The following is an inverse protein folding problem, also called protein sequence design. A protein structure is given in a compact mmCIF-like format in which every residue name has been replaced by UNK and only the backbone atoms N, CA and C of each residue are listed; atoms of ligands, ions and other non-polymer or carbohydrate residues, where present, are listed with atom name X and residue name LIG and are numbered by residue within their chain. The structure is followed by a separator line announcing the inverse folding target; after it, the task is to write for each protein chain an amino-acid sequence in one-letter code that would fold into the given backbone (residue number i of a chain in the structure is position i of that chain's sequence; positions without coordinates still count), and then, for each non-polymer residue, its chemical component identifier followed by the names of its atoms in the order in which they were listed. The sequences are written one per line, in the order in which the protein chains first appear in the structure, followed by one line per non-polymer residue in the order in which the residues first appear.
data_IF_920056380090
#
_entry.id   IF_920056380090
#
_cell.length_a   1.000
_cell.length_b   1.000
_cell.length_c   1.000
_cell.angle_alpha   90.00
_cell.angle_beta   90.00
_cell.angle_gamma   90.00
#
_symmetry.space_group_name_H-M   'P 1'
#
loop_
_entity.id
_entity.type
_entity.pdbx_description
1 polymer ?
#
# COMPACT_ATOMS: atom_id res chain seq x y z
N UNK A 1 32.10 2.91 -40.60
CA UNK A 1 31.73 1.83 -39.52
C UNK A 1 30.89 2.93 -38.26
N UNK A 2 31.33 3.84 -37.77
CA UNK A 2 30.74 4.26 -36.36
C UNK A 2 29.29 4.39 -36.29
N UNK A 3 29.02 5.36 -37.62
CA UNK A 3 27.26 5.79 -37.43
C UNK A 3 26.40 5.05 -37.06
N UNK A 4 26.34 3.86 -37.45
CA UNK A 4 25.84 2.68 -38.06
C UNK A 4 25.33 1.51 -36.32
N UNK A 5 26.88 1.76 -35.66
CA UNK A 5 26.80 1.50 -34.56
C UNK A 5 25.74 2.02 -33.54
N UNK A 6 25.81 3.36 -33.44
CA UNK A 6 25.33 4.42 -32.86
C UNK A 6 23.66 4.13 -32.77
N UNK A 7 23.43 3.97 -34.45
CA UNK A 7 21.99 4.24 -34.75
C UNK A 7 21.37 2.70 -33.76
N UNK A 8 22.47 1.73 -34.29
CA UNK A 8 21.50 0.15 -33.63
C UNK A 8 21.75 0.85 -31.88
N UNK A 9 22.55 1.59 -30.75
CA UNK A 9 22.30 1.72 -29.49
C UNK A 9 21.14 2.42 -29.37
N UNK A 10 21.08 3.24 -30.56
CA UNK A 10 19.52 4.31 -30.15
C UNK A 10 18.11 3.02 -30.42
N UNK A 11 18.36 2.73 -31.39
CA UNK A 11 17.42 1.41 -31.06
C UNK A 11 16.78 0.47 -30.28
N UNK A 12 18.07 0.03 -29.48
CA UNK A 12 17.95 -0.89 -28.23
C UNK A 12 17.62 -0.11 -27.47
N UNK A 13 18.15 0.99 -27.21
CA UNK A 13 17.88 2.21 -25.90
C UNK A 13 15.92 2.33 -26.26
N UNK A 14 15.41 2.59 -26.74
CA UNK A 14 14.29 2.91 -27.20
C UNK A 14 13.34 1.79 -27.28
N UNK A 15 13.79 0.42 -27.81
CA UNK A 15 13.07 -0.45 -27.66
C UNK A 15 12.75 -0.75 -25.98
N UNK A 16 13.98 -0.53 -25.16
CA UNK A 16 14.32 -0.90 -23.89
C UNK A 16 13.51 -0.11 -22.77
N UNK A 17 13.22 1.46 -23.49
CA UNK A 17 12.40 2.07 -23.26
C UNK A 17 10.79 1.57 -23.50
N UNK A 18 10.83 1.81 -24.44
CA UNK A 18 9.39 1.16 -24.69
C UNK A 18 8.54 0.13 -23.97
N UNK A 19 9.93 -0.88 -23.74
CA UNK A 19 9.53 -2.70 -22.98
C UNK A 19 9.01 -1.79 -21.54
N UNK A 20 9.84 -0.48 -21.12
CA UNK A 20 9.46 -0.25 -19.21
C UNK A 20 8.31 0.35 -19.31
N UNK A 21 7.80 1.31 -20.14
CA UNK A 21 6.58 1.82 -20.47
C UNK A 21 5.52 1.20 -20.51
N UNK A 22 5.93 -0.06 -21.15
CA UNK A 22 4.34 -0.65 -21.52
C UNK A 22 4.22 -1.48 -20.24
N UNK A 23 5.80 -2.08 -19.19
CA UNK A 23 5.67 -2.79 -18.28
C UNK A 23 4.77 -2.06 -17.01
N UNK A 24 5.19 -0.66 -16.82
CA UNK A 24 4.34 0.51 -15.88
C UNK A 24 3.29 0.78 -16.31
N UNK A 25 2.42 0.52 -17.47
CA UNK A 25 0.70 1.00 -17.87
C UNK A 25 0.41 -0.35 -17.50
N UNK A 26 1.11 -1.59 -17.53
CA UNK A 26 0.04 -3.06 -17.96
C UNK A 26 0.45 -3.56 -15.69
N UNK A 27 1.34 -2.85 -15.00
CA UNK A 27 1.16 -3.37 -13.99
C UNK A 27 0.19 -2.24 -13.14
N UNK A 28 -0.73 -2.99 -12.36
CA UNK A 28 -1.40 -1.85 -11.69
C UNK A 28 -0.58 -1.31 -10.36
N UNK A 29 -0.70 0.35 -9.94
CA UNK A 29 -0.29 0.70 -9.48
C UNK A 29 -0.36 -0.12 -7.90
N UNK A 30 1.11 -0.31 -7.14
CA UNK A 30 0.54 -1.11 -5.99
C UNK A 30 -0.48 -0.47 -5.16
N UNK A 31 -0.74 0.41 -4.69
CA UNK A 31 -1.58 0.99 -4.11
C UNK A 31 -3.54 0.52 -4.42
N UNK A 32 -3.38 1.08 -6.08
CA UNK A 32 -4.75 -0.01 -6.61
C UNK A 32 -4.90 -1.13 -5.74
N UNK A 33 -3.85 -2.31 -5.94
CA UNK A 33 -3.87 -3.24 -6.04
C UNK A 33 -3.82 -3.34 -4.22
N UNK A 34 -3.15 -2.70 -3.53
CA UNK A 34 -3.75 -3.30 -2.15
C UNK A 34 -4.96 -2.89 -1.47
N UNK A 35 -5.73 -1.25 -2.34
CA UNK A 35 -7.01 -1.44 -2.17
C UNK A 35 -7.89 -2.70 -2.63
N UNK A 36 -7.14 -3.13 -3.56
CA UNK A 36 -8.41 -4.04 -4.19
C UNK A 36 -8.24 -5.32 -3.06
N UNK A 37 -7.21 -5.72 -2.72
CA UNK A 37 -6.97 -7.22 -2.01
C UNK A 37 -7.44 -6.57 -1.08
N UNK A 38 -7.81 -5.78 -0.01
CA UNK A 38 -8.27 -5.17 1.10
C UNK A 38 -9.55 -4.85 0.88
N UNK A 39 -10.46 -4.22 -0.13
CA UNK A 39 -11.55 -4.43 -0.52
C UNK A 39 -12.00 -6.02 -0.25
N UNK A 40 -11.52 -6.52 -1.27
CA UNK A 40 -11.74 -8.30 -1.05
C UNK A 40 -11.69 -9.23 0.23
N UNK A 41 -10.87 -8.48 0.76
CA UNK A 41 -10.77 -9.47 2.50
C UNK A 41 -11.40 -8.67 3.46
N UNK A 42 -12.55 -7.52 2.87
CA UNK A 42 -13.40 -7.14 4.16
C UNK A 42 -14.57 -7.51 3.51
N UNK A 43 -15.16 -7.77 2.03
CA UNK A 43 -16.36 -7.86 1.71
C UNK A 43 -16.43 -9.18 1.66
N UNK A 44 -15.59 -10.34 1.67
CA UNK A 44 -15.87 -11.66 1.23
C UNK A 44 -14.84 -12.48 2.58
N UNK A 45 -14.52 -11.75 3.66
CA UNK A 45 -13.92 -12.13 4.92
C UNK A 45 -12.72 -12.89 4.59
N UNK A 46 -12.27 -12.79 3.61
CA UNK A 46 -11.17 -13.39 3.37
C UNK A 46 -9.59 -12.99 3.65
N UNK A 47 -9.26 -13.57 5.05
CA UNK A 47 -8.27 -13.03 5.54
C UNK A 47 -6.31 -13.32 4.87
N UNK A 48 -6.57 -14.21 3.90
CA UNK A 48 -5.15 -14.22 3.16
C UNK A 48 -4.89 -12.95 2.43
N UNK A 49 -6.32 -12.24 2.00
CA UNK A 49 -6.00 -11.07 0.86
C UNK A 49 -5.30 -9.86 2.00
N UNK A 50 -5.37 -10.04 3.62
CA UNK A 50 -4.43 -8.70 4.14
C UNK A 50 -3.42 -9.09 4.08
N UNK A 51 -2.80 -9.87 3.94
CA UNK A 51 -1.60 -10.50 3.97
C UNK A 51 -1.27 -9.62 2.57
N UNK A 52 -1.69 -10.03 0.82
CA UNK A 52 -1.39 -9.27 0.01
C UNK A 52 -1.70 -7.68 0.02
N UNK A 53 -2.49 -7.34 0.72
CA UNK A 53 -2.83 -5.77 0.77
C UNK A 53 -1.92 -5.10 1.90
N UNK A 54 -1.43 -5.67 2.60
CA UNK A 54 0.13 -5.53 3.18
C UNK A 54 1.30 -5.13 2.59
N UNK A 55 1.59 -6.02 1.96
CA UNK A 55 2.49 -6.37 1.05
C UNK A 55 2.38 -5.09 0.17
N UNK A 56 1.36 -5.02 -0.51
CA UNK A 56 1.20 -3.62 -1.70
C UNK A 56 1.18 -2.59 -1.32
N UNK A 57 0.75 -2.64 -0.05
CA UNK A 57 0.77 -1.05 1.06
C UNK A 57 2.50 -0.94 1.10
N UNK A 58 3.29 -1.32 1.32
CA UNK A 58 4.63 -1.40 1.72
C UNK A 58 5.65 -1.47 0.46
N UNK A 59 5.20 -1.88 -1.19
CA UNK A 59 5.76 -1.60 -2.11
C UNK A 59 5.29 -0.40 -2.68
N UNK A 60 4.12 -0.04 -1.89
CA UNK A 60 3.69 1.75 -2.65
C UNK A 60 4.51 2.44 -1.72
N UNK A 61 4.64 2.48 0.00
CA UNK A 61 5.13 2.87 0.65
C UNK A 61 7.06 2.71 0.43
N UNK A 62 7.43 1.79 -0.82
CA UNK A 62 9.20 1.68 -0.89
C UNK A 62 9.28 2.78 -2.48
N UNK A 63 8.05 2.77 -3.13
CA UNK A 63 8.11 3.88 -4.17
C UNK A 63 7.77 5.09 -3.61
N UNK A 64 7.05 5.99 -2.45
CA UNK A 64 6.23 6.61 -2.11
C UNK A 64 6.51 6.71 -0.86
N UNK A 65 7.56 6.97 0.35
CA UNK A 65 7.40 7.39 1.87
C UNK A 65 6.55 8.14 2.39
N UNK A 66 5.95 9.50 1.37
CA UNK A 66 5.52 10.20 1.90
C UNK A 66 4.24 10.12 2.03
N UNK A 67 3.44 8.58 1.17
CA UNK A 67 2.14 8.49 0.64
C UNK A 67 1.33 8.27 2.23
N UNK A 68 0.71 9.33 2.43
CA UNK A 68 -0.68 9.12 3.61
C UNK A 68 -1.44 8.13 4.07
N UNK A 69 -1.97 7.70 2.41
CA UNK A 69 -2.87 6.87 2.11
C UNK A 69 -2.27 5.80 2.18
N UNK A 70 -1.03 5.10 1.82
CA UNK A 70 -0.72 3.74 1.97
C UNK A 70 -0.16 3.61 3.66
N UNK A 71 0.15 4.58 4.26
CA UNK A 71 0.18 4.42 5.73
C UNK A 71 -0.84 3.73 6.57
N UNK A 72 -1.90 4.72 6.16
CA UNK A 72 -3.57 4.48 6.34
C UNK A 72 -3.83 3.27 6.31
N UNK A 73 -3.82 2.60 5.16
CA UNK A 73 -4.02 1.49 4.68
C UNK A 73 -3.33 -0.09 4.99
N UNK A 74 -2.26 0.45 5.14
CA UNK A 74 -0.82 -0.69 6.12
C UNK A 74 -1.59 -0.85 7.11
N UNK A 75 -1.93 0.42 7.72
CA UNK A 75 -2.69 0.31 9.08
C UNK A 75 -3.58 -0.62 9.27
N UNK A 76 -4.38 -0.66 8.74
CA UNK A 76 -5.54 -1.31 8.45
C UNK A 76 -5.60 -2.28 8.26
N UNK A 77 -4.58 -2.81 7.20
CA UNK A 77 -4.15 -4.28 7.06
C UNK A 77 -3.70 -5.02 8.26
N UNK A 78 -2.60 -4.29 8.69
CA UNK A 78 -1.84 -4.99 10.06
C UNK A 78 -2.85 -5.14 11.25
N UNK A 79 -3.76 -4.63 11.78
CA UNK A 79 -4.71 -4.49 12.33
C UNK A 79 -5.61 -5.78 12.36
N UNK A 80 -6.04 -6.18 10.88
CA UNK A 80 -7.17 -6.47 10.97
C UNK A 80 -6.19 -8.46 10.72
N UNK A 81 -4.72 -8.23 10.38
CA UNK A 81 -4.10 -9.46 10.67
C UNK A 81 -3.45 -9.82 12.22
N UNK A 82 -4.23 -8.36 12.94
CA UNK A 82 -3.78 -9.15 14.43
C UNK A 82 -2.60 -8.45 14.99
N UNK A 83 -1.85 -7.18 14.37
CA UNK A 83 -0.60 -7.03 14.37
C UNK A 83 -1.17 -6.02 16.11
N UNK A 84 0.17 -5.91 16.58
CA UNK A 84 0.08 -5.02 18.12
C UNK A 84 -0.19 -4.27 17.85
N UNK A 85 -1.27 -3.46 18.66
CA UNK A 85 -2.07 -1.87 19.03
C UNK A 85 -0.61 -0.91 18.96
N UNK A 86 0.30 -0.53 19.61
CA UNK A 86 1.87 -0.27 19.60
C UNK A 86 2.36 -0.19 18.13
N UNK A 87 2.08 -1.11 17.42
CA UNK A 87 2.53 -1.17 15.70
C UNK A 87 1.48 -0.49 14.93
N UNK A 88 0.76 -0.81 14.80
CA UNK A 88 -0.50 0.19 14.06
C UNK A 88 -0.80 1.62 14.36
N UNK A 89 -0.59 1.93 15.87
CA UNK A 89 -0.41 3.18 15.96
C UNK A 89 0.32 4.25 15.78
N UNK A 90 1.56 3.90 15.30
CA UNK A 90 2.85 4.43 15.25
C UNK A 90 2.29 4.46 13.30
N UNK A 91 2.03 3.38 12.47
CA UNK A 91 1.35 3.70 11.17
C UNK A 91 0.49 4.61 11.08
N UNK A 92 -0.50 4.37 11.41
CA UNK A 92 -1.37 4.97 11.31
C UNK A 92 -0.88 6.84 12.10
N UNK A 93 0.00 7.12 13.22
CA UNK A 93 0.25 8.45 13.38
C UNK A 93 1.31 9.01 12.12
N UNK A 94 2.31 8.35 11.53
CA UNK A 94 2.94 8.13 9.83
C UNK A 94 1.95 9.09 9.20
N UNK A 95 0.64 8.30 8.95
CA UNK A 95 -0.24 8.65 7.94
C UNK A 95 -0.67 9.74 7.97
N UNK A 96 -1.00 10.15 9.98
CA UNK A 96 -1.84 11.61 9.93
C UNK A 96 -0.69 12.62 10.04
N UNK A 97 0.58 12.58 9.93
CA UNK A 97 1.37 13.77 10.06
C UNK A 97 1.54 13.70 8.62
N UNK A 98 1.67 12.75 7.91
CA UNK A 98 1.84 13.46 6.46
C UNK A 98 0.49 14.21 5.51
N UNK A 99 -1.09 13.59 5.89
CA UNK A 99 -2.04 13.94 5.77
C UNK A 99 -2.93 14.43 6.99
N UNK A 100 -2.78 15.43 7.79
CA UNK A 100 -3.87 15.62 8.71
C UNK A 100 -5.26 16.33 8.46
N UNK A 101 -5.11 17.18 7.24
CA UNK A 101 -6.39 17.66 7.06
C UNK A 101 -6.67 16.91 5.90
N UNK A 102 -6.87 15.80 5.37
CA UNK A 102 -7.24 14.98 4.23
C UNK A 102 -8.49 13.87 5.11
N UNK A 103 -10.01 14.94 4.60
CA UNK A 103 -11.08 14.34 5.18
C UNK A 103 -11.37 13.00 5.14
N UNK A 104 -10.78 12.05 3.74
CA UNK A 104 -11.41 11.08 3.87
C UNK A 104 -10.43 9.87 4.93
N UNK A 105 -9.07 10.39 4.86
CA UNK A 105 -8.27 10.00 6.24
C UNK A 105 -8.61 10.41 7.26
N UNK A 106 -8.90 11.37 7.66
CA UNK A 106 -9.64 11.64 9.14
C UNK A 106 -10.60 10.72 9.56
N UNK A 107 -11.65 10.30 8.50
CA UNK A 107 -12.99 9.50 8.75
C UNK A 107 -12.45 8.24 8.45
N UNK A 108 -11.38 7.30 7.95
CA UNK A 108 -10.72 6.65 8.27
C UNK A 108 -10.39 6.08 9.53
N UNK A 109 -9.38 7.28 10.02
CA UNK A 109 -9.03 6.83 11.44
C UNK A 109 -9.83 7.20 12.40
N UNK A 110 -11.23 7.73 12.25
CA UNK A 110 -12.11 7.73 13.19
C UNK A 110 -13.11 6.81 13.64
N UNK A 111 -12.96 6.47 12.15
CA UNK A 111 -13.82 4.39 11.98
C UNK A 111 -12.74 3.94 12.79
N UNK A 112 -11.52 4.10 12.71
CA UNK A 112 -10.12 2.93 13.10
C UNK A 112 -10.29 2.94 14.79
N UNK A 113 -10.32 4.18 15.14
CA UNK A 113 -10.45 4.35 17.11
C UNK A 113 -11.79 3.93 17.00
N UNK A 114 -13.27 3.91 16.79
CA UNK A 114 -14.04 3.74 17.52
C UNK A 114 -13.82 2.06 16.51
N UNK A 115 -13.55 1.43 16.33
CA UNK A 115 -13.42 -0.01 16.05
C UNK A 115 -12.36 -0.60 17.07
N UNK A 116 -11.23 -0.42 17.31
CA UNK A 116 -10.69 -0.43 18.50
C UNK A 116 -10.86 -0.43 19.37
N UNK A 117 -11.39 0.68 19.81
CA UNK A 117 -12.47 0.94 21.41
C UNK A 117 -13.38 -0.47 21.27
N UNK A 118 -14.14 -1.30 20.54
CA UNK A 118 -14.90 -2.07 20.49
C UNK A 118 -14.13 -3.24 20.37
N UNK A 119 -12.87 -3.78 20.14
CA UNK A 119 -12.55 -4.77 20.10
C UNK A 119 -12.21 -5.31 21.80
N UNK A 120 -12.60 -6.33 21.90
CA UNK A 120 -12.06 -7.44 22.73
C UNK A 120 -10.37 -7.10 23.42
N UNK A 121 -10.33 -7.15 24.28
CA UNK A 121 -8.44 -7.15 24.41
C UNK A 121 -8.42 -8.35 23.76
N UNK A 122 -6.70 -8.71 22.99
CA UNK A 122 -6.84 -9.88 22.90
C UNK A 122 -6.25 -10.59 23.74
N UNK A 123 -6.90 -11.85 23.78
CA UNK A 123 -6.54 -12.39 25.33
C UNK A 123 -5.08 -12.77 25.24
N UNK A 124 -4.24 -12.71 26.55
CA UNK A 124 -3.41 -13.27 26.59
C UNK A 124 -2.78 -14.06 25.75
N UNK A 125 -1.54 -13.94 25.13
CA UNK A 125 -1.56 -15.37 24.40
C UNK A 125 -0.87 -16.54 25.45
N UNK A 126 -1.02 -17.63 24.89
CA UNK A 126 -0.57 -18.98 26.00
C UNK A 126 0.68 -19.02 26.75
#
# INVERSE_FOLDING_TARGET
MRRRATAAVFLLLAAFAAALLVRAVTVPDPGRRAEAAFAEAIAHGRTDRLHDAAEAWRDTLAASPTDAFAWTGLAWAEALRGAPDPYVARLMERGRRLAPHVPALAEARARWGAWRDRRPPAAPGP
#
